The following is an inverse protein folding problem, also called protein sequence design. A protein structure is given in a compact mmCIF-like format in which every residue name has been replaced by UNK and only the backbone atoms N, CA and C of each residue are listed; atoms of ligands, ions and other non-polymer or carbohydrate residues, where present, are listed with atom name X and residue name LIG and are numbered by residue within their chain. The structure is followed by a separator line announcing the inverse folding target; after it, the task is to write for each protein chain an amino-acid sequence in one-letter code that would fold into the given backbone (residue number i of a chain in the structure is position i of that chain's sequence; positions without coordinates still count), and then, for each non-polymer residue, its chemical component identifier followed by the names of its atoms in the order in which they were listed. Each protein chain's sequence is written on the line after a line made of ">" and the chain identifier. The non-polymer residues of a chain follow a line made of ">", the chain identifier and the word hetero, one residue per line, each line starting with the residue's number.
data_IF_798648574773
#
_entry.id   IF_798648574773
#
_cell.length_a   1.000
_cell.length_b   1.000
_cell.length_c   1.000
_cell.angle_alpha   90.00
_cell.angle_beta   90.00
_cell.angle_gamma   90.00
#
_symmetry.space_group_name_H-M   'P 1'
#
loop_
_entity.id
_entity.type
_entity.pdbx_description
1 polymer ?
#
# COMPACT_ATOMS: atom_id res chain seq x y z
N UNK A 1 -18.62 -62.35 29.82
CA UNK A 1 -18.25 -60.81 30.04
C UNK A 1 -17.87 -60.55 28.80
N UNK A 2 -18.62 -59.20 28.12
CA UNK A 2 -18.14 -58.79 26.87
C UNK A 2 -17.65 -57.70 27.11
N UNK A 3 -16.41 -57.18 27.08
CA UNK A 3 -15.31 -55.99 27.15
C UNK A 3 -15.72 -54.76 26.24
N UNK A 4 -16.79 -53.65 26.55
CA UNK A 4 -16.78 -52.79 25.55
C UNK A 4 -15.54 -51.74 25.39
N UNK A 5 -15.20 -51.64 24.55
CA UNK A 5 -14.26 -50.66 24.44
C UNK A 5 -15.00 -49.14 24.50
N UNK A 6 -14.76 -48.24 25.28
CA UNK A 6 -15.09 -47.02 24.54
C UNK A 6 -13.92 -46.09 23.83
N UNK A 7 -14.48 -45.59 22.53
CA UNK A 7 -13.79 -45.05 21.91
C UNK A 7 -13.81 -43.25 22.36
N UNK A 8 -12.95 -43.13 22.96
CA UNK A 8 -12.97 -41.08 23.21
C UNK A 8 -12.41 -40.44 22.19
N UNK A 9 -13.61 -40.44 21.46
CA UNK A 9 -12.83 -38.55 20.16
C UNK A 9 -12.54 -37.54 20.74
N UNK A 10 -11.07 -37.32 20.96
CA UNK A 10 -11.28 -35.92 21.32
C UNK A 10 -10.96 -35.05 19.94
N UNK A 11 -11.93 -34.46 20.18
CA UNK A 11 -12.33 -33.56 19.39
C UNK A 11 -11.06 -32.00 19.51
N UNK A 12 -9.94 -31.84 19.28
CA UNK A 12 -9.26 -30.73 19.02
C UNK A 12 -10.13 -29.51 18.87
N UNK A 13 -10.68 -28.59 19.06
CA UNK A 13 -10.61 -27.45 19.01
C UNK A 13 -9.66 -26.59 18.32
N UNK A 14 -8.97 -26.27 17.63
CA UNK A 14 -7.97 -25.42 16.82
C UNK A 14 -8.64 -23.96 17.82
N UNK A 15 -8.14 -23.13 18.53
CA UNK A 15 -8.81 -21.88 18.77
C UNK A 15 -8.37 -21.15 17.18
N UNK A 16 -8.66 -21.24 16.35
CA UNK A 16 -8.38 -20.29 15.09
C UNK A 16 -8.71 -19.00 15.83
N UNK A 17 -7.50 -17.73 15.60
CA UNK A 17 -7.76 -16.52 15.78
C UNK A 17 -8.56 -16.19 14.70
N UNK A 18 -9.05 -14.89 14.83
CA UNK A 18 -9.72 -13.92 14.23
C UNK A 18 -8.67 -13.66 12.77
N UNK A 19 -9.29 -13.08 11.72
CA UNK A 19 -7.95 -12.82 10.63
C UNK A 19 -8.34 -11.66 9.89
N UNK A 20 -7.91 -10.90 9.83
CA UNK A 20 -7.76 -9.71 9.10
C UNK A 20 -6.83 -9.86 8.01
N UNK A 21 -7.33 -9.07 6.75
CA UNK A 21 -6.75 -8.90 5.67
C UNK A 21 -6.84 -7.71 5.23
N UNK A 22 -5.54 -7.23 4.85
CA UNK A 22 -4.88 -6.04 4.67
C UNK A 22 -4.09 -5.52 3.46
N UNK A 23 -4.65 -4.29 3.00
CA UNK A 23 -4.28 -4.25 1.47
C UNK A 23 -3.76 -2.87 1.30
N UNK A 24 -3.27 -2.58 0.63
CA UNK A 24 -3.04 -1.34 -0.26
C UNK A 24 -2.94 -0.93 -2.29
N UNK A 25 -3.45 0.16 -2.41
CA UNK A 25 -3.77 0.31 -3.60
C UNK A 25 -3.31 1.57 -4.31
N UNK A 26 -2.49 1.59 -5.00
CA UNK A 26 -1.74 3.29 -5.66
C UNK A 26 -2.74 3.11 -6.80
N UNK A 27 -3.88 4.09 -6.67
CA UNK A 27 -5.24 4.20 -7.79
C UNK A 27 -4.91 4.75 -8.83
N UNK A 28 -4.06 5.51 -8.89
CA UNK A 28 -3.42 6.38 -10.47
C UNK A 28 -4.66 7.55 -10.24
N UNK A 29 -4.36 8.46 -9.70
CA UNK A 29 -4.86 9.83 -9.34
C UNK A 29 -6.44 9.75 -9.07
N UNK A 30 -6.74 10.11 -8.15
CA UNK A 30 -7.94 10.03 -7.92
C UNK A 30 -8.59 11.35 -7.70
N UNK A 31 -9.18 12.10 -8.80
CA UNK A 31 -9.83 13.88 -7.99
C UNK A 31 -10.94 14.04 -8.20
N UNK A 32 -11.23 14.90 -7.45
CA UNK A 32 -12.72 15.23 -7.00
C UNK A 32 -13.14 16.40 -8.39
N UNK A 33 -14.33 16.55 -8.64
CA UNK A 33 -14.97 17.84 -9.54
C UNK A 33 -14.50 19.48 -9.00
N UNK A 34 -13.94 19.37 -7.75
CA UNK A 34 -13.80 20.95 -6.88
C UNK A 34 -12.48 21.20 -7.37
N UNK A 35 -12.43 22.55 -8.36
CA UNK A 35 -11.54 23.53 -8.39
C UNK A 35 -10.70 23.57 -7.12
N UNK A 36 -9.41 23.45 -6.62
CA UNK A 36 -8.60 23.63 -5.83
C UNK A 36 -7.53 24.54 -6.09
N UNK A 37 -7.17 24.15 -8.06
CA UNK A 37 -6.22 24.82 -7.93
C UNK A 37 -4.62 23.94 -7.73
N UNK A 38 -4.51 23.24 -7.04
CA UNK A 38 -3.66 22.07 -7.16
C UNK A 38 -3.92 20.82 -8.33
N UNK A 39 -4.52 20.26 -9.12
CA UNK A 39 -4.58 19.60 -9.91
C UNK A 39 -3.33 19.30 -10.94
N UNK A 40 -3.76 18.18 -11.20
CA UNK A 40 -2.96 18.14 -12.72
C UNK A 40 -3.22 18.58 -13.82
N UNK A 41 -2.51 19.74 -14.84
CA UNK A 41 -3.49 20.06 -15.87
C UNK A 41 -4.76 18.90 -16.55
N UNK A 42 -4.49 17.98 -16.84
CA UNK A 42 -5.50 16.61 -17.29
C UNK A 42 -6.74 16.61 -16.52
N UNK A 43 -6.51 16.79 -14.49
CA UNK A 43 -7.50 16.83 -14.03
C UNK A 43 -8.37 18.22 -13.49
N UNK A 44 -7.90 18.78 -14.29
CA UNK A 44 -9.17 20.16 -14.18
C UNK A 44 -10.37 20.01 -14.51
N UNK A 45 -11.46 20.20 -13.75
CA UNK A 45 -12.64 19.22 -14.20
C UNK A 45 -13.48 20.46 -15.13
N UNK A 46 -14.16 19.91 -16.27
CA UNK A 46 -14.70 20.01 -17.01
C UNK A 46 -14.13 21.01 -18.48
N UNK A 47 -12.63 20.69 -18.59
CA UNK A 47 -11.70 21.90 -19.45
C UNK A 47 -12.12 20.19 -20.71
N UNK A 48 -10.81 20.82 -21.62
CA UNK A 48 -10.97 19.87 -22.92
C UNK A 48 -10.32 18.39 -22.76
N UNK A 49 -9.92 18.27 -21.27
CA UNK A 49 -8.93 17.23 -20.95
C UNK A 49 -10.80 15.85 -20.45
N UNK A 50 -11.41 16.55 -20.24
CA UNK A 50 -13.41 16.07 -20.13
C UNK A 50 -13.17 15.00 -18.85
N UNK A 51 -12.01 15.68 -17.80
CA UNK A 51 -12.42 15.39 -16.46
C UNK A 51 -13.28 16.14 -15.82
N UNK A 52 -14.58 15.19 -16.03
CA UNK A 52 -16.07 15.49 -15.57
C UNK A 52 -16.39 14.65 -14.80
N UNK A 53 -18.19 14.20 -14.63
CA UNK A 53 -19.29 13.61 -13.93
C UNK A 53 -19.13 12.14 -14.31
N UNK A 54 -18.78 12.26 -15.98
CA UNK A 54 -18.68 10.81 -16.51
C UNK A 54 -17.82 10.16 -15.94
N UNK A 55 -16.19 10.94 -16.59
CA UNK A 55 -15.07 10.23 -16.14
C UNK A 55 -15.00 9.98 -14.55
N UNK A 56 -15.36 11.03 -13.74
CA UNK A 56 -14.86 10.86 -12.23
C UNK A 56 -16.04 9.23 -11.60
N UNK A 57 -17.08 9.52 -12.98
CA UNK A 57 -18.27 8.13 -11.66
C UNK A 57 -17.35 7.24 -12.23
N UNK A 58 -17.31 6.62 -13.48
CA UNK A 58 -16.42 5.68 -14.33
C UNK A 58 -14.92 5.23 -13.53
N UNK A 59 -14.43 6.04 -12.78
CA UNK A 59 -13.05 6.24 -11.92
C UNK A 59 -13.48 5.36 -10.70
N UNK A 60 -14.36 6.06 -9.73
CA UNK A 60 -14.87 5.95 -8.71
C UNK A 60 -15.40 4.35 -8.42
N UNK A 61 -15.99 4.02 -10.08
CA UNK A 61 -16.66 2.55 -10.05
C UNK A 61 -15.71 1.30 -10.19
N UNK A 62 -14.66 1.71 -11.26
CA UNK A 62 -13.72 0.53 -11.40
C UNK A 62 -12.59 0.61 -10.35
N UNK A 63 -12.73 1.88 -9.70
CA UNK A 63 -11.42 1.68 -8.38
C UNK A 63 -12.34 0.90 -7.28
N UNK A 64 -13.69 0.70 -6.84
CA UNK A 64 -14.63 0.03 -6.16
C UNK A 64 -14.55 -1.21 -6.73
N UNK A 65 -14.80 -1.68 -7.91
CA UNK A 65 -15.09 -2.91 -8.54
C UNK A 65 -13.72 -3.74 -8.07
N UNK A 66 -12.59 -3.20 -7.93
CA UNK A 66 -10.88 -3.43 -7.49
C UNK A 66 -10.90 -4.16 -6.07
N UNK A 67 -11.45 -3.02 -5.36
CA UNK A 67 -11.46 -2.96 -3.85
C UNK A 67 -12.67 -3.93 -2.86
N UNK A 68 -13.72 -4.02 -4.06
CA UNK A 68 -14.85 -4.76 -3.66
C UNK A 68 -14.20 -6.37 -3.97
N UNK A 69 -13.98 -6.81 -5.24
CA UNK A 69 -13.57 -8.16 -5.59
C UNK A 69 -12.64 -8.35 -4.96
N UNK A 70 -11.64 -7.49 -4.60
CA UNK A 70 -10.50 -8.20 -3.37
C UNK A 70 -10.83 -8.14 -1.78
N UNK A 71 -11.95 -7.35 -1.14
CA UNK A 71 -12.33 -7.45 -0.38
C UNK A 71 -11.72 -7.33 0.89
N UNK A 72 -10.96 -6.46 1.15
CA UNK A 72 -10.10 -6.12 2.41
C UNK A 72 -11.00 -5.84 3.68
N UNK A 73 -10.29 -5.95 4.47
CA UNK A 73 -10.91 -5.41 6.11
C UNK A 73 -10.13 -4.17 6.34
N UNK A 74 -9.18 -3.47 5.90
CA UNK A 74 -7.98 -2.65 5.68
C UNK A 74 -7.41 -2.49 4.38
N UNK A 75 -7.61 -0.99 3.63
CA UNK A 75 -6.83 -0.66 2.98
C UNK A 75 -6.40 0.91 2.94
N UNK A 76 -4.86 0.73 2.00
CA UNK A 76 -4.56 2.16 2.28
C UNK A 76 -4.43 2.45 0.92
N UNK A 77 -4.23 3.64 0.44
CA UNK A 77 -4.96 4.42 -0.90
C UNK A 77 -4.23 5.18 -1.41
N UNK A 78 -3.16 5.27 -2.57
CA UNK A 78 -2.55 6.23 -2.61
C UNK A 78 -2.84 7.04 -3.49
N UNK A 79 -2.56 8.39 -3.75
CA UNK A 79 -3.16 9.38 -5.15
C UNK A 79 -4.56 9.57 -4.90
N UNK A 80 -4.67 9.66 -3.76
CA UNK A 80 -6.00 10.62 -3.34
C UNK A 80 -5.90 11.95 -3.43
N UNK A 81 -6.50 12.54 -4.13
CA UNK A 81 -6.41 14.73 -4.26
C UNK A 81 -7.53 15.24 -2.95
N UNK A 82 -8.11 14.71 -2.73
CA UNK A 82 -9.17 15.14 -1.81
C UNK A 82 -9.81 14.32 -0.70
N UNK A 83 -10.05 14.46 0.26
CA UNK A 83 -11.54 14.42 1.76
C UNK A 83 -12.30 14.14 0.72
N UNK A 84 -13.20 15.26 -0.03
CA UNK A 84 -14.34 15.01 -0.92
C UNK A 84 -14.16 13.28 -1.65
N UNK A 85 -13.08 13.32 -2.68
CA UNK A 85 -12.65 12.07 -3.57
C UNK A 85 -12.45 10.76 -2.92
N UNK A 86 -12.22 10.78 -1.17
CA UNK A 86 -12.20 9.78 -0.69
C UNK A 86 -13.48 9.07 -0.20
N UNK A 87 -14.09 10.00 0.38
CA UNK A 87 -15.94 10.13 1.02
C UNK A 87 -16.71 9.25 -0.66
N UNK A 88 -16.61 9.81 -1.50
CA UNK A 88 -17.38 9.24 -2.68
C UNK A 88 -16.59 8.06 -3.27
N UNK A 89 -15.40 7.59 -3.05
CA UNK A 89 -14.75 6.52 -3.19
C UNK A 89 -15.29 5.48 -2.18
N UNK A 90 -15.27 5.87 -0.60
CA UNK A 90 -16.01 4.97 0.25
C UNK A 90 -17.73 5.06 0.14
N UNK A 91 -18.23 6.01 -0.24
CA UNK A 91 -19.44 5.31 -1.09
C UNK A 91 -20.15 4.91 -1.66
N UNK A 92 -19.00 4.58 -2.62
CA UNK A 92 -19.25 4.19 -4.06
C UNK A 92 -18.87 2.55 -3.24
N UNK A 93 -17.83 2.37 -2.67
CA UNK A 93 -17.35 1.28 -2.33
C UNK A 93 -18.47 0.07 -1.74
N UNK A 94 -19.13 0.78 -0.65
CA UNK A 94 -19.90 0.23 0.20
C UNK A 94 -21.43 -0.16 -0.49
N UNK A 95 -21.87 1.00 -1.58
CA UNK A 95 -23.22 1.05 -2.48
C UNK A 95 -22.51 -0.43 -3.16
N UNK A 96 -21.54 -1.03 -3.80
CA UNK A 96 -20.92 -2.41 -4.07
C UNK A 96 -20.71 -3.42 -3.27
N UNK A 97 -21.30 -2.97 -1.81
CA UNK A 97 -21.54 -4.30 -1.13
C UNK A 97 -20.34 -4.19 -0.18
N UNK A 98 -18.98 -4.00 0.08
CA UNK A 98 -18.20 -4.07 0.84
C UNK A 98 -18.37 -2.59 2.14
N UNK A 99 -18.28 -2.68 2.95
CA UNK A 99 -18.54 -1.64 4.32
C UNK A 99 -17.47 -1.54 4.63
N UNK A 100 -16.51 0.01 4.94
CA UNK A 100 -15.17 0.37 5.70
C UNK A 100 -16.08 1.52 6.19
N UNK A 101 -16.44 1.48 7.47
CA UNK A 101 -17.30 2.66 7.79
C UNK A 101 -15.92 3.55 8.26
N UNK A 102 -14.74 3.35 8.85
CA UNK A 102 -13.67 4.26 9.37
C UNK A 102 -12.58 4.46 8.11
N UNK A 103 -12.15 6.39 8.28
CA UNK A 103 -11.44 6.38 7.37
C UNK A 103 -10.47 7.75 7.59
N UNK A 104 -9.72 7.48 7.02
CA UNK A 104 -8.32 8.64 7.63
C UNK A 104 -7.55 8.79 6.25
N UNK A 105 -7.20 10.45 6.36
CA UNK A 105 -6.22 11.38 4.81
C UNK A 105 -5.83 12.15 5.17
N UNK A 106 -3.86 11.99 4.71
CA UNK A 106 -3.16 13.04 5.24
C UNK A 106 -3.61 14.34 4.46
N UNK A 107 -4.18 15.36 5.13
CA UNK A 107 -4.81 16.46 4.00
C UNK A 107 -4.24 17.79 4.84
N UNK A 108 -3.33 17.35 6.06
CA UNK A 108 -2.76 19.03 6.88
C UNK A 108 -1.84 19.22 6.18
N UNK A 109 -1.48 18.92 4.70
CA UNK A 109 -0.33 19.59 3.81
C UNK A 109 -0.64 19.95 2.24
N UNK A 110 -0.71 20.69 1.77
CA UNK A 110 -1.64 20.99 0.44
C UNK A 110 -0.63 20.46 -0.70
N UNK A 111 -0.68 19.00 -0.79
CA UNK A 111 0.13 18.93 -1.88
C UNK A 111 -1.30 18.19 -2.90
N UNK A 112 -0.51 18.11 -4.42
CA UNK A 112 -1.81 17.44 -5.10
C UNK A 112 -2.45 16.17 -4.78
N UNK A 113 -1.91 14.96 -4.26
CA UNK A 113 -2.24 13.98 -3.96
C UNK A 113 -1.95 13.16 -2.78
N UNK A 114 -2.58 12.73 -2.09
CA UNK A 114 -2.29 12.59 -0.98
C UNK A 114 -2.57 10.71 -0.81
N UNK A 115 -2.13 10.19 0.92
CA UNK A 115 -2.48 8.72 1.46
C UNK A 115 -3.35 8.88 1.97
N UNK A 116 -4.22 7.56 1.67
CA UNK A 116 -5.21 7.55 2.60
C UNK A 116 -5.43 6.13 3.18
N UNK A 117 -6.53 5.95 4.58
CA UNK A 117 -6.96 4.88 4.84
C UNK A 117 -8.03 4.48 4.52
N UNK A 118 -9.12 3.39 4.30
CA UNK A 118 -10.05 2.46 4.91
C UNK A 118 -9.81 1.65 6.06
N UNK A 119 -10.93 1.82 6.82
CA UNK A 119 -11.05 -0.14 7.54
C UNK A 119 -12.45 -0.18 7.84
N UNK A 120 -12.78 -1.45 8.18
CA UNK A 120 -13.72 -1.97 9.16
C UNK A 120 -13.62 -1.64 10.24
N UNK A 121 -12.60 -1.57 10.79
CA UNK A 121 -12.23 -1.18 12.60
C UNK A 121 -12.10 0.27 12.65
N UNK A 122 -12.21 0.35 13.76
CA UNK A 122 -11.90 1.93 14.49
C UNK A 122 -10.49 2.27 14.53
N UNK A 123 -10.07 3.68 13.86
CA UNK A 123 -8.96 4.08 13.50
C UNK A 123 -8.30 4.83 15.07
N UNK A 124 -6.97 5.40 14.93
CA UNK A 124 -6.97 6.46 15.64
C UNK A 124 -5.77 7.04 14.73
N UNK A 125 -5.65 8.52 13.74
CA UNK A 125 -4.59 8.43 12.96
C UNK A 125 -4.34 9.98 13.37
N UNK A 126 -2.93 10.41 12.86
CA UNK A 126 -1.91 10.98 13.03
C UNK A 126 -1.83 11.11 11.58
N UNK A 127 -0.56 12.56 11.20
CA UNK A 127 0.13 12.63 10.39
C UNK A 127 1.63 12.54 10.77
N UNK A 128 2.33 11.81 10.24
CA UNK A 128 3.84 11.93 10.14
C UNK A 128 4.48 13.27 9.17
N UNK A 129 4.88 14.37 9.52
CA UNK A 129 5.34 15.27 8.97
C UNK A 129 6.95 14.67 8.55
N UNK A 130 7.18 14.75 7.20
CA UNK A 130 8.44 14.26 5.86
C UNK A 130 9.32 15.33 6.76
N UNK A 131 8.81 16.56 6.01
CA UNK A 131 9.82 17.84 6.13
C UNK A 131 8.59 18.79 6.46
N UNK A 132 9.04 20.42 6.42
CA UNK A 132 8.32 21.21 6.27
C UNK A 132 8.22 21.64 5.00
N UNK A 133 8.84 21.19 3.84
CA UNK A 133 8.57 21.38 2.65
C UNK A 133 7.13 20.72 2.01
N UNK A 134 6.31 21.83 1.26
CA UNK A 134 5.02 21.14 0.33
C UNK A 134 5.69 20.06 -0.23
N UNK A 135 6.78 20.34 -0.59
CA UNK A 135 6.97 19.29 -2.24
C UNK A 135 7.52 17.32 -1.61
N UNK A 136 6.87 17.07 -0.26
CA UNK A 136 7.06 15.90 0.13
C UNK A 136 5.74 15.84 0.36
N UNK A 137 5.40 14.18 0.65
CA UNK A 137 3.73 14.36 1.39
C UNK A 137 4.31 13.82 2.80
N UNK A 138 2.91 13.98 3.35
CA UNK A 138 2.83 13.65 4.96
C UNK A 138 2.94 11.85 4.84
N UNK A 139 3.65 10.91 5.60
CA UNK A 139 2.84 10.01 5.66
C UNK A 139 1.56 10.01 6.83
N UNK A 140 0.50 8.81 6.13
CA UNK A 140 -0.62 8.71 7.56
C UNK A 140 0.09 7.32 8.18
N UNK A 141 0.13 7.96 9.45
CA UNK A 141 0.26 6.79 10.67
C UNK A 141 -1.38 6.70 11.40
N UNK A 142 -1.95 5.50 11.24
CA UNK A 142 -3.30 4.76 12.13
C UNK A 142 -2.67 3.86 12.85
N UNK A 143 -3.56 3.88 14.28
CA UNK A 143 -3.04 2.84 15.03
C UNK A 143 -4.94 2.05 14.90
N UNK A 144 -4.95 0.85 14.69
CA UNK A 144 -6.34 -0.09 14.96
C UNK A 144 -5.54 -1.03 15.75
N UNK A 145 -7.27 -1.30 16.48
CA UNK A 145 -7.11 -2.58 17.61
C UNK A 145 -7.91 -3.55 16.97
N UNK A 146 -6.96 -4.78 16.94
CA UNK A 146 -7.75 -5.88 16.23
C UNK A 146 -7.32 -6.92 17.78
N UNK A 147 -8.68 -7.28 18.49
CA UNK A 147 -8.92 -7.60 19.69
C UNK A 147 -8.38 -6.62 20.30
N UNK A 148 -6.84 -7.17 21.35
CA UNK A 148 -6.48 -6.23 22.32
C UNK A 148 -5.08 -5.77 22.16
N UNK A 149 -4.74 -5.79 20.65
CA UNK A 149 -3.29 -5.70 19.94
C UNK A 149 -3.65 -4.51 18.77
N UNK A 150 -2.63 -3.90 19.30
CA UNK A 150 -2.48 -2.99 18.60
C UNK A 150 -1.62 -2.76 17.35
N UNK A 151 -2.07 -2.58 16.02
CA UNK A 151 -1.09 -2.16 15.00
C UNK A 151 -1.28 -0.99 14.47
N UNK A 152 0.05 -0.46 14.09
CA UNK A 152 0.66 0.50 14.12
C UNK A 152 0.66 0.74 12.38
N UNK A 153 -0.22 1.41 11.11
CA UNK A 153 0.04 0.96 10.16
C UNK A 153 0.17 2.38 9.34
N UNK A 154 1.46 2.48 8.48
CA UNK A 154 1.87 3.80 7.95
C UNK A 154 1.95 3.79 6.47
N UNK A 155 1.11 4.40 5.84
CA UNK A 155 0.83 4.46 4.55
C UNK A 155 1.71 6.04 3.86
N UNK A 156 2.16 5.39 2.93
CA UNK A 156 3.47 5.94 2.32
C UNK A 156 3.19 5.83 0.69
N UNK A 157 3.26 7.25 0.62
CA UNK A 157 3.81 7.78 -1.13
C UNK A 157 4.91 8.50 -1.35
N UNK A 158 5.91 7.64 -1.40
CA UNK A 158 7.14 8.60 -1.57
C UNK A 158 7.46 9.59 -2.67
N UNK A 159 8.74 9.91 -2.77
CA UNK A 159 8.92 10.63 -4.34
C UNK A 159 9.20 9.92 -5.56
N UNK A 160 8.59 10.00 -6.36
CA UNK A 160 8.76 8.96 -7.91
C UNK A 160 10.25 8.78 -8.17
N UNK A 161 10.32 7.63 -8.42
CA UNK A 161 11.28 6.86 -9.03
C UNK A 161 12.33 7.17 -9.96
N UNK A 162 11.70 8.32 -10.94
CA UNK A 162 12.14 9.27 -11.87
C UNK A 162 13.21 10.53 -11.31
N UNK A 163 13.02 10.62 -10.10
CA UNK A 163 13.72 11.46 -9.29
C UNK A 163 14.83 10.92 -8.67
N UNK A 164 15.93 11.39 -8.48
CA UNK A 164 17.29 10.98 -7.43
C UNK A 164 16.76 9.75 -5.82
N UNK A 165 17.55 9.16 -5.47
CA UNK A 165 17.78 8.62 -3.85
C UNK A 165 17.53 9.41 -2.94
N UNK A 166 18.34 10.17 -2.93
CA UNK A 166 18.48 11.24 -1.82
C UNK A 166 17.18 11.84 -1.39
N UNK A 167 15.94 11.84 -2.87
CA UNK A 167 14.47 12.11 -2.25
C UNK A 167 13.84 11.25 -1.85
N UNK A 168 13.95 10.11 -1.89
CA UNK A 168 13.18 8.64 -0.88
C UNK A 168 13.85 8.94 0.40
N UNK A 169 14.99 9.07 0.88
CA UNK A 169 15.97 8.39 2.22
C UNK A 169 15.34 9.75 2.70
N UNK A 170 14.90 10.89 2.61
CA UNK A 170 14.14 11.94 3.41
C UNK A 170 12.55 11.15 3.79
N UNK A 171 12.06 10.69 3.34
CA UNK A 171 11.09 10.01 3.60
C UNK A 171 11.01 8.64 4.61
N UNK A 172 12.07 7.69 3.80
CA UNK A 172 12.48 6.77 5.04
C UNK A 172 13.19 6.95 6.71
N UNK A 173 14.09 8.03 6.35
CA UNK A 173 14.76 8.89 7.79
C UNK A 173 13.44 8.80 8.36
N UNK A 174 12.79 9.81 8.20
CA UNK A 174 11.77 10.43 8.61
C UNK A 174 10.41 9.40 9.25
N UNK A 175 10.38 8.27 8.75
CA UNK A 175 9.88 7.26 8.96
C UNK A 175 10.60 6.20 10.31
N UNK A 176 11.69 5.82 9.76
CA UNK A 176 12.59 5.42 10.47
C UNK A 176 12.75 6.03 12.16
N UNK A 177 12.63 7.63 12.15
CA UNK A 177 12.76 8.12 13.30
C UNK A 177 11.67 7.75 14.36
N UNK A 178 10.43 7.69 13.62
CA UNK A 178 9.55 7.97 14.08
C UNK A 178 9.08 6.20 14.88
N UNK A 179 9.63 5.18 13.97
CA UNK A 179 9.73 3.75 14.52
C UNK A 179 10.26 3.50 15.55
N UNK A 180 11.51 4.19 16.00
CA UNK A 180 12.73 4.06 16.82
C UNK A 180 11.91 4.82 18.10
N UNK A 181 11.13 5.95 17.77
CA UNK A 181 9.79 6.45 19.33
C UNK A 181 9.25 5.32 20.15
N UNK A 182 8.83 4.85 18.65
CA UNK A 182 7.97 3.82 19.19
C UNK A 182 7.97 2.51 19.86
N UNK A 183 9.09 2.05 19.56
CA UNK A 183 9.92 1.29 20.09
C UNK A 183 9.45 -0.54 19.49
N UNK A 184 9.96 -1.24 20.52
CA UNK A 184 9.18 -2.80 19.60
C UNK A 184 7.22 -3.02 19.76
N UNK A 185 6.91 -2.64 18.66
CA UNK A 185 5.19 -2.25 18.57
C UNK A 185 4.63 -3.13 17.46
N UNK A 186 4.08 -3.79 17.09
CA UNK A 186 2.95 -4.01 16.08
C UNK A 186 3.00 -2.84 14.71
N UNK A 187 4.08 -3.27 13.67
CA UNK A 187 3.72 -2.28 12.91
C UNK A 187 3.87 -2.76 11.05
N UNK A 188 2.83 -2.03 10.65
CA UNK A 188 3.02 -2.45 9.56
C UNK A 188 3.45 -1.12 8.39
N UNK A 189 4.14 -1.19 7.42
CA UNK A 189 4.68 -0.02 6.26
C UNK A 189 3.81 -0.32 5.09
N UNK A 190 3.15 0.41 4.57
CA UNK A 190 2.70 -0.21 3.56
C UNK A 190 2.34 1.15 2.90
N UNK A 191 2.29 0.87 1.04
CA UNK A 191 2.20 1.84 0.11
C UNK A 191 3.06 1.84 -0.81
N UNK A 192 3.08 2.84 -1.74
CA UNK A 192 3.74 3.38 -2.72
C UNK A 192 5.34 3.97 -2.69
N UNK A 193 5.89 3.21 -2.41
CA UNK A 193 7.84 3.79 -1.81
C UNK A 193 8.29 4.33 -3.04
N UNK A 194 8.04 4.21 -3.75
CA UNK A 194 8.67 4.12 -5.26
C UNK A 194 10.19 3.87 -5.75
N UNK A 195 10.25 2.55 -4.99
CA UNK A 195 11.12 2.24 -4.44
C UNK A 195 11.03 0.49 -4.62
N UNK A 196 11.83 0.07 -5.51
CA UNK A 196 11.68 -1.41 -5.51
C UNK A 196 12.28 -2.61 -4.07
N UNK A 197 11.75 -3.58 -4.09
CA UNK A 197 11.96 -4.51 -3.27
C UNK A 197 13.72 -4.59 -2.57
N UNK A 198 14.10 -4.89 -4.04
CA UNK A 198 16.07 -4.77 -4.38
C UNK A 198 16.10 -3.50 -4.57
N UNK A 199 16.09 -2.06 -4.15
CA UNK A 199 16.37 -1.02 -4.74
C UNK A 199 17.83 -0.97 -4.72
N UNK A 200 18.53 -1.15 -3.79
CA UNK A 200 19.95 -1.80 -3.53
C UNK A 200 21.16 -1.85 -4.63
N UNK A 201 20.11 -3.20 -5.42
CA UNK A 201 20.51 -3.89 -6.72
C UNK A 201 20.33 -3.15 -7.64
N UNK A 202 19.44 -3.00 -8.02
CA UNK A 202 18.48 -2.39 -9.31
C UNK A 202 18.88 -0.99 -9.75
N UNK A 203 19.11 -0.24 -9.07
CA UNK A 203 19.27 1.18 -9.34
C UNK A 203 20.90 1.44 -9.43
N UNK A 204 21.59 0.70 -8.50
CA UNK A 204 23.05 1.42 -8.68
C UNK A 204 23.90 1.61 -10.32
N UNK A 205 23.32 1.39 -10.98
CA UNK A 205 24.03 1.60 -12.09
C UNK A 205 23.36 2.62 -13.20
N UNK A 206 22.82 3.27 -12.03
CA UNK A 206 21.69 4.70 -12.55
C UNK A 206 22.57 5.90 -12.22
N UNK A 207 23.71 6.36 -12.81
CA UNK A 207 23.86 7.76 -12.28
C UNK A 207 23.16 8.65 -11.88
N UNK A 208 22.28 9.29 -12.03
CA UNK A 208 21.51 10.27 -12.56
C UNK A 208 20.39 9.68 -10.47
N UNK A 209 20.31 8.69 -10.39
CA UNK A 209 19.54 8.24 -9.42
C UNK A 209 20.44 7.85 -8.65
N UNK A 210 21.62 7.51 -8.74
CA UNK A 210 22.28 6.51 -7.27
C UNK A 210 23.44 8.36 -6.91
N UNK A 211 22.78 9.14 -6.18
CA UNK A 211 23.44 10.08 -5.91
C UNK A 211 23.68 9.75 -4.12
N UNK A 212 23.70 8.85 -3.82
CA UNK A 212 23.69 8.57 -2.37
C UNK A 212 24.64 7.20 -2.23
N UNK A 213 25.48 7.20 -3.27
CA UNK A 213 26.23 6.09 -3.53
C UNK A 213 26.08 4.88 -2.73
N UNK A 214 24.61 4.40 -3.30
CA UNK A 214 24.08 2.94 -2.94
C UNK A 214 23.16 2.85 -1.74
N UNK A 215 23.05 4.00 -1.22
CA UNK A 215 22.72 4.00 -0.06
C UNK A 215 20.78 4.19 -0.42
N UNK A 216 20.23 3.23 0.06
CA UNK A 216 18.68 3.50 -0.24
C UNK A 216 17.84 3.49 0.80
N UNK A 217 17.05 4.00 0.41
CA UNK A 217 15.64 3.99 1.86
C UNK A 217 15.17 2.85 2.07
N UNK A 218 14.49 2.34 1.18
CA UNK A 218 13.46 1.04 2.00
C UNK A 218 14.53 -0.27 2.06
N UNK A 219 15.74 -0.27 1.21
CA UNK A 219 17.00 -1.44 2.19
C UNK A 219 17.93 -1.02 3.21
N UNK A 220 18.75 0.35 3.45
CA UNK A 220 19.30 0.56 4.28
C UNK A 220 18.65 1.32 5.85
N UNK A 221 17.65 2.42 5.05
CA UNK A 221 17.02 3.04 6.16
C UNK A 221 15.90 2.51 6.89
N UNK A 222 15.38 1.73 6.16
CA UNK A 222 14.36 0.71 6.75
C UNK A 222 15.22 -0.68 7.52
N UNK A 223 15.85 -1.00 6.91
CA UNK A 223 16.62 -2.03 7.07
C UNK A 223 15.73 -3.59 6.91
N UNK A 224 15.67 -3.50 5.32
CA UNK A 224 14.97 -4.52 4.57
C UNK A 224 15.88 -5.74 4.22
N UNK A 225 17.23 -5.20 4.25
CA UNK A 225 18.39 -5.55 3.87
C UNK A 225 19.17 -5.86 5.30
N UNK A 226 19.97 -6.79 5.78
CA UNK A 226 21.11 -7.04 7.01
C UNK A 226 22.61 -7.90 5.93
N UNK A 227 23.37 -7.25 6.32
CA UNK A 227 25.29 -7.38 5.74
C UNK A 227 24.61 -7.53 4.13
N UNK A 228 24.12 -6.70 3.38
CA UNK A 228 23.66 -6.63 2.10
C UNK A 228 22.57 -7.92 1.66
N UNK A 229 22.43 -9.09 2.25
CA UNK A 229 21.58 -9.50 2.20
C UNK A 229 20.40 -9.39 2.56
N UNK A 230 18.64 -10.11 2.06
CA UNK A 230 17.22 -9.66 2.27
C UNK A 230 17.44 -10.38 3.85
N UNK A 231 16.39 -9.33 4.69
CA UNK A 231 15.57 -10.09 5.82
C UNK A 231 14.73 -11.16 5.35
N UNK A 232 14.83 -11.90 5.82
CA UNK A 232 13.76 -13.22 5.44
C UNK A 232 12.87 -13.03 7.15
N UNK A 233 11.75 -13.99 6.50
CA UNK A 233 10.91 -14.52 8.04
C UNK A 233 11.18 -15.09 8.83
N UNK A 234 12.48 -16.24 8.07
CA UNK A 234 13.00 -16.77 9.39
C UNK A 234 14.23 -16.12 10.32
N UNK A 235 15.02 -15.21 9.59
CA UNK A 235 15.76 -14.29 10.40
C UNK A 235 15.54 -12.91 10.96
N UNK A 236 14.26 -12.86 10.86
CA UNK A 236 13.52 -11.10 11.31
C UNK A 236 13.56 -10.90 12.51
N UNK A 237 13.38 -12.27 13.62
CA UNK A 237 14.32 -12.26 14.68
C UNK A 237 15.23 -12.00 15.54
N UNK A 238 16.73 -12.22 14.15
CA UNK A 238 17.34 -12.11 15.14
C UNK A 238 18.46 -10.58 15.04
N UNK A 239 17.34 -9.85 14.29
CA UNK A 239 17.28 -8.31 14.70
C UNK A 239 16.13 -7.10 14.50
N UNK A 240 16.16 -7.28 16.43
CA UNK A 240 15.16 -5.99 16.54
C UNK A 240 15.14 -4.80 16.13
N UNK A 241 15.68 -4.43 15.01
CA UNK A 241 15.50 -3.09 14.59
C UNK A 241 15.20 -3.37 12.75
N UNK A 242 15.44 -4.31 12.01
CA UNK A 242 15.09 -4.67 10.91
C UNK A 242 13.63 -5.24 10.56
N UNK A 243 13.12 -5.07 9.12
CA UNK A 243 11.78 -5.27 8.49
C UNK A 243 12.02 -5.97 7.56
N UNK A 244 10.81 -6.84 7.10
CA UNK A 244 10.59 -7.69 6.52
C UNK A 244 9.58 -7.23 5.44
N UNK A 245 10.13 -7.45 4.08
CA UNK A 245 9.27 -7.26 3.07
C UNK A 245 9.06 -7.91 2.59
N UNK A 246 7.25 -8.25 2.44
CA UNK A 246 6.74 -9.40 2.13
C UNK A 246 6.81 -9.96 0.81
N UNK A 247 7.59 -9.14 -0.38
CA UNK A 247 7.76 -9.37 -1.89
C UNK A 247 8.51 -10.68 -1.88
N UNK A 248 9.44 -10.97 -0.59
CA UNK A 248 10.33 -11.88 -0.35
C UNK A 248 9.85 -13.39 -0.63
N UNK A 249 8.15 -13.42 -0.38
CA UNK A 249 7.53 -14.57 -0.37
C UNK A 249 6.83 -15.10 -1.43
N UNK A 250 6.89 -14.45 -2.71
CA UNK A 250 6.85 -14.63 -4.09
C UNK A 250 7.87 -14.89 -4.87
N UNK A 251 7.35 -15.73 -5.79
CA UNK A 251 8.62 -16.22 -7.24
C UNK A 251 9.21 -14.70 -7.30
N UNK A 252 10.77 -14.59 -8.06
CA UNK A 252 10.91 -13.52 -8.00
C UNK A 252 9.78 -13.07 -9.10
N UNK A 253 9.46 -13.74 -10.56
CA UNK A 253 8.89 -13.41 -11.77
C UNK A 253 7.41 -12.91 -11.20
N UNK A 254 7.23 -13.03 -9.66
CA UNK A 254 5.80 -12.12 -9.48
C UNK A 254 6.20 -11.12 -8.82
N UNK A 255 7.41 -10.88 -7.98
CA UNK A 255 7.51 -9.38 -7.07
C UNK A 255 7.48 -8.02 -7.86
N UNK A 256 6.20 -8.01 -8.63
CA UNK A 256 6.01 -6.57 -9.41
C UNK A 256 4.66 -5.92 -9.14
N UNK A 257 4.13 -4.53 -8.68
CA UNK A 257 3.15 -4.26 -8.72
C UNK A 257 2.78 -3.32 -9.64
N UNK A 258 3.82 -2.61 -10.43
CA UNK A 258 4.02 -1.85 -11.34
C UNK A 258 4.85 -2.01 -12.46
N UNK A 259 5.05 -1.83 -14.00
CA UNK A 259 5.20 -2.19 -15.42
C UNK A 259 5.80 -1.11 -16.26
N UNK A 260 6.77 -0.34 -15.78
CA UNK A 260 7.08 0.67 -16.90
C UNK A 260 8.19 0.31 -18.22
N UNK A 261 7.87 0.37 -19.17
CA UNK A 261 8.42 -0.24 -20.33
C UNK A 261 8.54 -1.66 -20.53
N UNK A 262 7.68 -2.29 -20.02
CA UNK A 262 7.83 -3.91 -19.62
C UNK A 262 8.26 -4.48 -18.65
N UNK A 263 9.26 -3.96 -17.91
CA UNK A 263 9.97 -4.50 -16.68
C UNK A 263 9.02 -4.09 -15.77
N UNK A 264 9.10 -4.78 -14.89
CA UNK A 264 8.05 -5.14 -13.30
C UNK A 264 8.99 -4.75 -12.29
N UNK A 265 8.57 -4.10 -11.42
CA UNK A 265 9.18 -3.41 -10.34
C UNK A 265 7.65 -3.15 -9.05
N UNK A 266 8.60 -3.87 -7.80
CA UNK A 266 7.94 -3.74 -6.86
C UNK A 266 7.40 -2.90 -5.86
N UNK A 267 6.93 -1.46 -6.45
CA UNK A 267 6.94 -0.15 -6.01
C UNK A 267 6.09 0.15 -4.95
N UNK A 268 5.36 -0.85 -4.98
CA UNK A 268 3.92 -0.97 -3.75
C UNK A 268 4.70 -1.92 -2.34
N UNK A 269 4.58 -1.94 -1.35
CA UNK A 269 5.74 -2.77 -0.32
C UNK A 269 4.07 -2.84 0.82
N UNK A 270 4.39 -4.37 1.09
CA UNK A 270 4.18 -4.51 2.66
C UNK A 270 5.18 -4.74 3.68
N UNK A 271 5.67 -4.08 4.62
CA UNK A 271 6.85 -4.32 5.14
C UNK A 271 6.55 -4.56 6.93
N UNK A 272 6.74 -6.27 7.49
CA UNK A 272 6.35 -5.74 9.10
C UNK A 272 7.48 -5.62 9.91
N UNK A 273 7.22 -5.42 10.96
CA UNK A 273 7.93 -5.77 12.06
C UNK A 273 8.15 -7.13 12.62
N UNK A 274 9.47 -7.16 12.88
CA UNK A 274 9.91 -8.59 13.64
C UNK A 274 8.80 -8.97 15.12
N UNK A 275 7.72 -7.64 15.76
CA UNK A 275 6.78 -8.10 16.50
C UNK A 275 5.27 -8.95 16.09
N UNK A 276 5.05 -8.65 14.46
CA UNK A 276 3.76 -9.49 13.71
C UNK A 276 4.64 -10.67 13.17
N UNK A 277 5.60 -11.40 14.06
CA UNK A 277 6.29 -12.51 13.98
C UNK A 277 7.11 -12.98 14.77
N UNK A 278 7.10 -12.76 16.27
CA UNK A 278 7.51 -13.35 17.83
C UNK A 278 6.29 -14.42 17.91
N UNK A 279 5.45 -14.65 17.22
CA UNK A 279 4.87 -15.79 18.01
C UNK A 279 3.52 -15.10 18.89
N UNK A 280 3.31 -13.91 19.04
CA UNK A 280 2.41 -13.68 20.19
C UNK A 280 1.56 -12.77 19.74
N UNK A 281 0.30 -12.99 20.17
CA UNK A 281 -0.90 -11.67 19.98
C UNK A 281 -1.03 -11.88 18.45
N UNK A 282 -1.01 -10.77 18.14
CA UNK A 282 -0.85 -10.28 15.99
C UNK A 282 0.07 -10.48 15.69
N UNK A 283 0.07 -12.19 15.14
CA UNK A 283 0.70 -12.48 13.77
C UNK A 283 0.30 -11.90 12.35
N UNK A 284 1.40 -11.92 11.55
CA UNK A 284 1.44 -12.22 10.41
C UNK A 284 1.23 -13.22 9.81
N UNK A 285 0.06 -13.89 9.01
CA UNK A 285 0.13 -15.23 8.67
C UNK A 285 0.90 -15.23 7.48
N UNK A 286 2.45 -16.27 7.54
CA UNK A 286 3.37 -16.15 6.44
C UNK A 286 2.63 -17.15 5.31
N UNK A 287 3.04 -16.70 3.78
CA UNK A 287 2.26 -16.70 2.69
C UNK A 287 1.17 -16.56 2.27
N UNK A 288 0.79 -15.82 3.28
CA UNK A 288 -0.45 -14.75 2.67
C UNK A 288 -0.83 -14.12 1.57
N UNK A 289 0.49 -13.08 1.28
CA UNK A 289 1.02 -12.03 0.96
C UNK A 289 0.80 -12.16 -0.55
N UNK A 290 0.02 -11.44 -1.50
CA UNK A 290 -0.71 -11.83 -2.65
C UNK A 290 -0.42 -10.07 -3.50
N UNK A 291 0.02 -10.68 -4.67
CA UNK A 291 -0.49 -9.40 -5.92
C UNK A 291 -2.02 -9.67 -6.09
N UNK A 292 -3.39 -8.62 -6.32
CA UNK A 292 -4.41 -9.03 -6.52
C UNK A 292 -4.56 -8.75 -8.51
N UNK A 293 -4.15 -9.48 -8.93
CA UNK A 293 -3.93 -9.59 -10.56
C UNK A 293 -4.99 -10.17 -11.29
N UNK A 294 -6.18 -10.04 -10.65
CA UNK A 294 -7.69 -10.25 -11.13
C UNK A 294 -7.58 -10.09 -12.97
N UNK A 295 -8.20 -10.77 -14.19
CA UNK A 295 -7.73 -10.91 -15.45
C UNK A 295 -8.49 -9.15 -16.28
N UNK A 296 -9.86 -8.90 -15.82
CA UNK A 296 -9.79 -7.57 -15.92
C UNK A 296 -8.86 -6.43 -15.88
N UNK A 297 -8.11 -6.60 -15.04
CA UNK A 297 -6.82 -5.26 -14.51
C UNK A 297 -5.68 -5.70 -16.06
N UNK A 298 -5.91 -6.62 -16.56
CA UNK A 298 -5.04 -6.92 -17.97
C UNK A 298 -5.78 -6.60 -19.04
N UNK A 299 -5.01 -5.60 -20.43
CA UNK A 299 -5.63 -5.96 -21.33
C UNK A 299 -4.51 -6.11 -22.59
N UNK A 300 -4.35 -7.01 -23.52
CA UNK A 300 -3.79 -7.38 -24.33
C UNK A 300 -2.30 -7.67 -23.46
N UNK A 301 -2.28 -8.47 -22.39
CA UNK A 301 -1.46 -8.84 -21.91
C UNK A 301 -0.23 -7.51 -20.56
N UNK A 302 -1.01 -6.20 -21.08
CA UNK A 302 -0.65 -5.12 -20.24
C UNK A 302 -1.74 -4.83 -19.32
N UNK A 303 -0.77 -4.09 -18.09
CA UNK A 303 -1.93 -3.59 -17.15
C UNK A 303 -3.01 -2.13 -17.86
N UNK A 304 -4.24 -2.45 -17.36
CA UNK A 304 -5.18 -1.85 -18.27
C UNK A 304 -5.55 -0.94 -17.08
N UNK A 305 -4.46 0.42 -17.17
CA UNK A 305 -4.37 1.55 -16.65
C UNK A 305 -5.26 2.06 -16.88
N UNK A 306 -5.83 3.44 -15.97
CA UNK A 306 -6.85 4.53 -16.73
C UNK A 306 -6.53 5.09 -17.96
N UNK A 307 -6.98 5.34 -19.46
CA UNK A 307 -6.94 5.33 -20.56
C UNK A 307 -7.51 6.74 -20.69
N UNK A 308 -6.30 7.33 -21.33
CA UNK A 308 -6.68 8.87 -21.93
C UNK A 308 -6.31 8.90 -23.63
N UNK A 309 -6.79 9.30 -24.21
CA UNK A 309 -7.22 9.20 -25.81
C UNK A 309 -5.23 9.52 -26.35
N UNK A 310 -5.08 9.10 -27.33
CA UNK A 310 -3.94 9.01 -28.27
C UNK A 310 -4.11 10.78 -29.19
N UNK A 311 -5.19 10.69 -30.02
CA UNK A 311 -5.34 12.31 -30.82
C UNK A 311 -5.50 13.15 -29.63
N UNK A 312 -5.22 14.37 -30.37
CA UNK A 312 -5.45 15.74 -29.44
C UNK A 312 -7.11 16.04 -30.18
N UNK A 313 -7.06 16.78 -29.28
CA UNK A 313 -6.97 17.04 -27.40
C UNK A 313 -6.82 15.93 -27.39
N UNK A 314 -6.11 15.58 -25.66
CA UNK A 314 -6.21 14.51 -25.24
C UNK A 314 -6.96 14.25 -24.35
N UNK A 315 -7.59 13.83 -24.19
CA UNK A 315 -8.97 13.68 -22.77
C UNK A 315 -8.59 12.48 -22.13
N UNK A 316 -9.93 12.30 -20.93
CA UNK A 316 -9.60 10.72 -20.41
C UNK A 316 -10.98 10.11 -21.42
N UNK A 317 -10.77 8.85 -21.51
CA UNK A 317 -11.67 7.77 -22.23
C UNK A 317 -12.71 7.39 -21.03
N UNK A 318 -13.06 7.27 -19.81
CA UNK A 318 -13.65 6.82 -18.49
C UNK A 318 -13.63 4.71 -18.82
N UNK A 319 -12.54 4.89 -19.16
CA UNK A 319 -12.27 3.29 -19.11
C UNK A 319 -10.80 3.12 -18.63
N UNK A 320 -10.50 2.02 -17.67
CA UNK A 320 -9.19 1.15 -17.52
C UNK A 320 -9.38 1.67 -15.97
N UNK A 321 -8.13 0.91 -15.18
CA UNK A 321 -7.95 1.04 -13.55
C UNK A 321 -7.04 1.81 -13.06
N UNK A 322 -5.89 1.50 -12.71
CA UNK A 322 -4.79 2.01 -12.53
C UNK A 322 -3.84 1.24 -12.55
N UNK A 323 -2.28 1.89 -13.27
CA UNK A 323 -0.99 1.27 -13.64
C UNK A 323 -0.53 0.72 -12.66
N UNK A 324 -0.69 0.66 -11.05
CA UNK A 324 -0.27 -0.11 -10.11
C UNK A 324 -1.52 -1.40 -10.29
N UNK A 325 -0.81 -2.78 -9.40
CA UNK A 325 -1.68 -3.91 -9.12
C UNK A 325 -1.56 -3.87 -7.42
N UNK A 326 -3.09 -3.69 -7.06
CA UNK A 326 -3.51 -3.99 -5.47
C UNK A 326 -2.48 -5.18 -4.75
N UNK A 327 -1.81 -4.66 -3.64
CA UNK A 327 -1.12 -6.35 -2.98
C UNK A 327 -1.81 -6.24 -1.81
N UNK A 328 -2.12 -7.55 -0.84
CA UNK A 328 -2.51 -7.55 0.25
C UNK A 328 -2.28 -8.89 1.06
N UNK A 329 -1.94 -8.98 2.28
CA UNK A 329 -1.46 -9.79 3.07
C UNK A 329 -2.72 -10.15 4.66
N UNK A 330 -2.69 -11.47 4.92
CA UNK A 330 -3.72 -12.03 6.13
C UNK A 330 -2.57 -12.04 7.56
N UNK A 331 -3.48 -11.35 8.30
CA UNK A 331 -2.60 -11.50 9.97
C UNK A 331 -4.29 -12.27 10.86
N UNK A 332 -3.44 -12.58 11.96
CA UNK A 332 -4.41 -13.28 12.88
C UNK A 332 -4.17 -12.90 14.18
N UNK A 333 -5.12 -12.42 14.72
CA UNK A 333 -5.57 -12.06 16.09
C UNK A 333 -6.38 -12.82 17.16
#
# INVERSE_FOLDING_TARGET
>A
MKKLLAFFLFFTITLTGAEVKIATYNVENLFDLKYSGHEYEDYVPNTSWRWNQQSYRAKLKNISKVIVDMAPDIIALEEIESRYALKDLRAQIQRDGLYLPYYAIAASKDTTVKVALLSKYPLHAQELRVTASYKYRNILEAKVLLGNEPLYIFVNHWKAKSGPESRRIVSAKALKKRLNRLGDVNYLLMGDFNSDYRENETFIRKRKLNDTKGLTGINHILKTTLHNEPVTYKNLQECQQCAYNLWYELPEKERWSHKYRGRGEGLDSMIISPKLADGKGLEYQPQSFRKFDAPYLFKKGKIYRWQRSRSYPKHHMAKGYSDHLPIYATFTY
#
